data_IF_751512812549
#
_entry.id   IF_751512812549
#
_cell.length_a   1.000
_cell.length_b   1.000
_cell.length_c   1.000
_cell.angle_alpha   90.00
_cell.angle_beta   90.00
_cell.angle_gamma   90.00
#
_symmetry.space_group_name_H-M   'P 1'
#
loop_
_entity.id
_entity.type
_entity.pdbx_description
1 polymer ?
#
# COMPACT_ATOMS: atom_id res chain seq x y z
N UNK A 1 -98.90 -7.18 -23.22
CA UNK A 1 -98.51 -8.21 -24.36
C UNK A 1 -96.91 -7.96 -23.64
N UNK A 2 -96.67 -9.07 -23.29
CA UNK A 2 -95.09 -9.80 -23.04
C UNK A 2 -94.12 -8.71 -22.42
N UNK A 3 -93.92 -8.99 -21.27
CA UNK A 3 -92.78 -9.78 -20.67
C UNK A 3 -91.35 -8.61 -20.47
N UNK A 4 -90.21 -8.74 -19.54
CA UNK A 4 -90.49 -9.53 -18.31
C UNK A 4 -88.98 -9.12 -17.58
N UNK A 5 -88.93 -9.12 -16.01
CA UNK A 5 -88.01 -8.83 -15.55
C UNK A 5 -86.57 -8.15 -15.66
N UNK A 6 -85.70 -7.01 -14.50
CA UNK A 6 -85.22 -7.49 -13.05
C UNK A 6 -83.95 -7.96 -13.67
N UNK A 7 -83.20 -7.15 -12.75
CA UNK A 7 -81.59 -7.61 -12.82
C UNK A 7 -80.66 -6.93 -13.40
N UNK A 8 -79.65 -6.04 -12.56
CA UNK A 8 -78.46 -6.33 -12.00
C UNK A 8 -77.03 -6.35 -12.24
N UNK A 9 -76.46 -5.60 -12.25
CA UNK A 9 -74.57 -5.45 -11.80
C UNK A 9 -74.52 -5.64 -13.49
N UNK A 10 -73.47 -4.64 -14.04
CA UNK A 10 -71.81 -5.03 -14.20
C UNK A 10 -71.56 -3.36 -14.56
N UNK A 11 -70.77 -3.08 -13.28
CA UNK A 11 -69.63 -2.33 -13.23
C UNK A 11 -68.45 -3.30 -13.97
N UNK A 12 -68.04 -2.95 -14.69
CA UNK A 12 -66.79 -3.57 -15.14
C UNK A 12 -65.44 -2.88 -14.58
N UNK A 13 -65.25 -3.36 -13.26
CA UNK A 13 -63.79 -3.44 -12.65
C UNK A 13 -62.69 -4.26 -13.51
N UNK A 14 -61.55 -3.72 -14.04
CA UNK A 14 -61.00 -4.06 -14.66
C UNK A 14 -59.70 -4.75 -13.04
N UNK A 15 -60.07 -5.33 -12.25
CA UNK A 15 -58.73 -5.72 -11.50
C UNK A 15 -57.40 -6.27 -12.36
N UNK A 16 -56.24 -4.45 -12.66
CA UNK A 16 -55.04 -5.32 -13.32
C UNK A 16 -54.72 -5.96 -12.08
N UNK A 17 -54.51 -7.52 -12.15
CA UNK A 17 -53.47 -7.91 -10.78
C UNK A 17 -52.21 -8.09 -11.93
N UNK A 18 -51.68 -6.83 -11.06
CA UNK A 18 -50.18 -6.79 -11.32
C UNK A 18 -49.87 -7.58 -10.51
N UNK A 19 -49.19 -8.64 -11.22
CA UNK A 19 -48.14 -10.04 -10.62
C UNK A 19 -47.33 -8.73 -10.62
N UNK A 20 -46.59 -8.78 -9.57
CA UNK A 20 -45.15 -8.29 -8.61
C UNK A 20 -44.82 -9.50 -8.84
N UNK A 21 -44.04 -9.96 -10.04
CA UNK A 21 -43.11 -10.81 -10.09
C UNK A 21 -42.35 -10.43 -8.81
N UNK A 22 -42.38 -10.38 -7.41
CA UNK A 22 -40.92 -10.40 -6.76
C UNK A 22 -39.88 -11.50 -7.44
N UNK A 23 -38.98 -11.27 -8.10
CA UNK A 23 -38.23 -12.22 -8.13
C UNK A 23 -37.51 -12.44 -6.44
N UNK A 24 -38.13 -14.04 -6.33
CA UNK A 24 -37.70 -14.68 -5.01
C UNK A 24 -36.09 -14.65 -5.38
N UNK A 25 -35.50 -13.53 -4.26
CA UNK A 25 -33.99 -13.76 -3.85
C UNK A 25 -34.69 -15.75 -3.63
N UNK A 26 -33.53 -15.99 -4.51
CA UNK A 26 -33.19 -17.44 -3.84
C UNK A 26 -32.82 -17.52 -2.29
N UNK A 27 -33.42 -18.52 -1.26
CA UNK A 27 -33.40 -18.38 0.12
C UNK A 27 -31.73 -18.04 0.07
N UNK A 28 -31.21 -17.34 1.20
CA UNK A 28 -29.97 -17.71 1.53
C UNK A 28 -29.29 -19.33 2.02
N UNK A 29 -28.65 -19.59 1.67
CA UNK A 29 -28.13 -21.19 2.13
C UNK A 29 -27.86 -20.99 3.18
N UNK A 30 -28.75 -20.62 4.41
CA UNK A 30 -28.54 -20.79 5.69
C UNK A 30 -27.65 -21.92 6.24
N UNK A 31 -28.56 -22.78 6.18
CA UNK A 31 -27.69 -24.30 6.50
C UNK A 31 -27.07 -24.68 6.25
N UNK A 32 -26.33 -24.68 4.73
CA UNK A 32 -24.89 -24.71 4.81
C UNK A 32 -23.98 -23.64 5.60
N UNK A 33 -24.59 -22.41 5.86
CA UNK A 33 -23.47 -21.99 6.57
C UNK A 33 -23.35 -22.30 7.83
N UNK A 34 -24.26 -22.32 8.29
CA UNK A 34 -24.21 -23.04 9.93
C UNK A 34 -23.78 -24.35 10.05
N UNK A 35 -23.57 -25.17 9.30
CA UNK A 35 -22.52 -26.43 9.68
C UNK A 35 -20.80 -25.97 8.49
N UNK A 36 -20.86 -25.12 7.87
CA UNK A 36 -19.35 -24.44 8.03
C UNK A 36 -19.16 -23.92 9.40
N UNK A 37 -19.98 -22.87 9.65
CA UNK A 37 -19.01 -22.43 11.02
C UNK A 37 -19.30 -23.17 11.87
N UNK A 38 -20.54 -24.08 12.46
CA UNK A 38 -20.31 -25.08 13.30
C UNK A 38 -19.04 -25.96 13.27
N UNK A 39 -18.26 -26.47 12.16
CA UNK A 39 -17.22 -27.30 11.77
C UNK A 39 -15.91 -26.58 11.99
N UNK A 40 -15.87 -25.38 11.18
CA UNK A 40 -14.73 -24.49 10.74
C UNK A 40 -14.29 -23.34 12.06
N UNK A 41 -15.30 -22.67 12.45
CA UNK A 41 -15.44 -21.63 13.20
C UNK A 41 -14.36 -22.04 14.04
N UNK A 42 -13.21 -21.01 14.43
CA UNK A 42 -12.09 -20.78 15.87
C UNK A 42 -12.74 -21.40 16.69
N UNK A 43 -13.47 -21.02 17.13
CA UNK A 43 -14.61 -21.42 18.39
C UNK A 43 -15.75 -22.19 18.48
N UNK A 44 -16.17 -22.32 19.55
CA UNK A 44 -17.58 -22.78 19.67
C UNK A 44 -18.85 -22.20 19.82
N UNK A 45 -19.42 -22.15 19.09
CA UNK A 45 -20.22 -21.29 18.54
C UNK A 45 -21.90 -21.64 19.32
N UNK A 46 -22.16 -20.92 20.11
CA UNK A 46 -23.84 -21.23 21.15
C UNK A 46 -24.49 -21.60 19.74
N UNK A 47 -26.02 -22.66 20.68
CA UNK A 47 -27.04 -22.47 19.52
C UNK A 47 -27.82 -21.13 18.99
N UNK A 48 -27.99 -20.02 20.13
CA UNK A 48 -28.58 -18.82 19.87
C UNK A 48 -27.83 -18.59 19.02
N UNK A 49 -26.59 -18.62 18.68
CA UNK A 49 -26.37 -17.87 17.75
C UNK A 49 -26.59 -18.43 16.27
N UNK A 50 -26.23 -19.41 16.02
CA UNK A 50 -26.50 -20.30 14.80
C UNK A 50 -28.29 -20.13 14.64
N UNK A 51 -28.64 -20.30 15.36
CA UNK A 51 -30.22 -20.04 15.50
C UNK A 51 -30.80 -18.67 14.87
N UNK A 52 -30.06 -17.87 14.55
CA UNK A 52 -30.59 -16.47 13.80
C UNK A 52 -30.73 -16.51 12.46
N UNK A 53 -31.36 -15.43 12.44
CA UNK A 53 -32.39 -15.72 11.16
C UNK A 53 -31.73 -15.56 9.86
N UNK A 54 -30.45 -14.70 9.49
CA UNK A 54 -30.16 -14.75 8.16
C UNK A 54 -27.84 -15.42 8.73
N UNK A 55 -27.45 -15.27 7.66
CA UNK A 55 -26.04 -15.60 7.41
C UNK A 55 -25.34 -14.23 8.04
N UNK A 56 -25.59 -13.37 7.90
CA UNK A 56 -25.35 -11.67 8.14
C UNK A 56 -25.75 -11.55 9.48
N UNK A 57 -26.73 -12.07 10.19
CA UNK A 57 -26.88 -11.93 11.47
C UNK A 57 -25.70 -13.33 12.49
N UNK A 58 -25.82 -14.56 12.02
CA UNK A 58 -24.67 -15.86 12.40
C UNK A 58 -23.34 -14.72 12.25
N UNK A 59 -23.09 -13.95 11.70
CA UNK A 59 -21.46 -13.74 11.25
C UNK A 59 -21.30 -12.30 12.36
N UNK A 60 -22.24 -11.48 12.37
CA UNK A 60 -22.38 -10.56 13.16
C UNK A 60 -21.99 -10.86 14.50
N UNK A 61 -22.21 -12.09 15.54
CA UNK A 61 -21.85 -12.36 16.80
C UNK A 61 -20.78 -13.43 16.74
N UNK A 62 -19.91 -14.03 15.85
CA UNK A 62 -18.98 -14.33 15.71
C UNK A 62 -17.72 -13.03 15.96
N UNK A 63 -17.43 -12.43 15.65
CA UNK A 63 -16.40 -11.59 15.15
C UNK A 63 -15.89 -10.92 14.28
N UNK A 64 -15.61 -9.47 14.49
CA UNK A 64 -15.48 -8.97 13.32
C UNK A 64 -14.70 -8.99 12.17
N UNK A 65 -14.07 -10.03 11.88
CA UNK A 65 -13.74 -10.60 10.87
C UNK A 65 -14.62 -11.61 9.97
N UNK A 66 -14.90 -12.46 10.45
CA UNK A 66 -16.47 -13.15 9.92
C UNK A 66 -17.34 -12.81 9.25
N UNK A 67 -17.44 -12.40 8.02
CA UNK A 67 -18.61 -11.89 7.11
C UNK A 67 -18.91 -12.69 5.69
N UNK A 68 -20.29 -12.62 6.23
CA UNK A 68 -21.15 -12.94 4.58
C UNK A 68 -21.24 -11.99 3.54
N UNK A 69 -20.76 -12.40 2.55
CA UNK A 69 -20.28 -11.70 1.18
C UNK A 69 -21.49 -12.09 0.08
N UNK A 70 -21.98 -11.20 -0.80
CA UNK A 70 -22.56 -11.70 -1.80
C UNK A 70 -21.89 -12.31 -3.02
N UNK A 71 -22.12 -12.42 -4.05
CA UNK A 71 -20.99 -12.78 -4.97
C UNK A 71 -20.45 -11.42 -5.71
N UNK A 72 -21.15 -10.16 -5.92
CA UNK A 72 -20.71 -8.78 -5.74
C UNK A 72 -19.89 -8.26 -4.80
N UNK A 73 -20.06 -8.14 -3.63
CA UNK A 73 -19.62 -7.82 -2.32
C UNK A 73 -18.13 -8.49 -2.60
N UNK A 74 -18.03 -9.85 -2.66
CA UNK A 74 -16.73 -11.07 -2.81
C UNK A 74 -15.57 -10.35 -4.15
N UNK A 75 -16.70 -9.81 -5.30
CA UNK A 75 -15.49 -9.13 -6.34
C UNK A 75 -14.89 -8.11 -6.02
N UNK A 76 -15.45 -7.44 -5.15
CA UNK A 76 -14.75 -5.97 -4.69
C UNK A 76 -13.93 -6.33 -3.64
N UNK A 77 -13.85 -6.81 -2.71
CA UNK A 77 -13.55 -7.81 -1.92
C UNK A 77 -11.91 -8.30 -2.38
N UNK A 78 -12.40 -9.35 -3.36
CA UNK A 78 -11.39 -9.70 -4.14
C UNK A 78 -10.69 -8.60 -4.50
N UNK A 79 -10.96 -7.42 -5.34
CA UNK A 79 -10.44 -6.55 -6.54
C UNK A 79 -9.19 -5.18 -5.52
N UNK A 80 -9.86 -5.36 -4.43
CA UNK A 80 -9.66 -4.69 -3.20
C UNK A 80 -8.36 -5.14 -3.12
N UNK A 81 -7.98 -6.30 -2.52
CA UNK A 81 -6.41 -7.42 -2.33
C UNK A 81 -5.46 -7.46 -3.77
N UNK A 82 -6.46 -7.34 -4.46
CA UNK A 82 -5.45 -7.32 -6.22
C UNK A 82 -5.12 -5.80 -6.40
N UNK A 83 -5.40 -4.94 -6.02
CA UNK A 83 -5.60 -3.93 -5.65
C UNK A 83 -5.49 -3.21 -7.64
N UNK A 84 -7.03 -3.78 -6.96
CA UNK A 84 -7.99 -3.58 -8.58
C UNK A 84 -8.90 -2.20 -8.25
N UNK A 85 -9.65 -1.55 -8.74
CA UNK A 85 -10.63 -1.40 -9.18
C UNK A 85 -11.97 -1.46 -10.26
N UNK A 86 -12.86 -1.25 -10.01
CA UNK A 86 -13.92 -1.00 -11.67
C UNK A 86 -14.35 0.17 -12.00
N UNK A 87 -14.00 0.61 -13.03
CA UNK A 87 -13.90 1.94 -13.43
C UNK A 87 -14.10 2.15 -15.04
N UNK A 88 -13.49 3.79 -15.08
CA UNK A 88 -12.93 4.33 -16.05
C UNK A 88 -11.69 4.33 -16.09
N UNK A 89 -10.86 4.29 -14.76
CA UNK A 89 -9.47 4.69 -14.64
C UNK A 89 -9.39 5.84 -14.65
N UNK A 90 -9.77 6.67 -13.92
CA UNK A 90 -9.34 8.20 -13.38
C UNK A 90 -8.89 8.66 -11.92
N UNK A 91 -8.76 9.46 -11.39
CA UNK A 91 -8.52 10.10 -10.05
C UNK A 91 -9.03 11.32 -10.29
N UNK A 92 -9.98 11.46 -9.20
CA UNK A 92 -10.80 12.79 -9.00
C UNK A 92 -10.73 13.78 -7.91
N UNK A 93 -10.86 15.26 -8.30
CA UNK A 93 -10.80 16.26 -7.64
C UNK A 93 -12.02 17.23 -7.82
N UNK A 94 -12.75 17.79 -6.79
CA UNK A 94 -13.86 18.79 -6.86
C UNK A 94 -13.53 19.68 -7.94
N UNK A 95 -14.68 19.85 -8.63
CA UNK A 95 -14.78 21.06 -8.72
C UNK A 95 -16.09 21.99 -9.40
N UNK A 96 -15.74 23.31 -9.06
CA UNK A 96 -17.61 24.06 -9.18
C UNK A 96 -18.03 23.69 -10.20
N UNK A 97 -17.71 22.95 -11.39
CA UNK A 97 -18.60 22.86 -12.53
C UNK A 97 -18.52 21.38 -12.57
N UNK A 98 -18.23 20.95 -11.60
CA UNK A 98 -18.11 18.93 -11.80
C UNK A 98 -17.29 18.10 -10.98
N UNK A 99 -16.78 17.54 -11.74
CA UNK A 99 -15.33 16.73 -11.15
C UNK A 99 -14.02 16.81 -12.40
N UNK A 100 -13.02 17.27 -12.10
CA UNK A 100 -11.58 17.40 -11.94
C UNK A 100 -11.04 16.47 -12.36
N UNK A 101 -10.57 15.83 -13.65
CA UNK A 101 -9.74 14.95 -13.65
C UNK A 101 -8.52 15.05 -13.04
N UNK A 102 -7.54 14.60 -12.37
CA UNK A 102 -5.94 14.84 -11.45
C UNK A 102 -4.99 14.22 -12.19
N UNK A 103 -5.43 12.75 -12.28
CA UNK A 103 -4.76 11.75 -13.31
C UNK A 103 -5.99 10.84 -14.37
N UNK A 104 -4.82 10.32 -15.74
CA UNK A 104 -5.59 9.23 -16.25
C UNK A 104 -4.57 8.23 -16.06
N UNK A 105 -5.05 6.74 -15.78
CA UNK A 105 -4.69 5.62 -15.43
C UNK A 105 -4.22 4.92 -17.12
N UNK A 106 -2.54 4.63 -17.04
CA UNK A 106 -2.28 4.19 -18.41
C UNK A 106 -2.95 2.65 -18.62
N UNK A 107 -3.28 2.78 -20.23
CA UNK A 107 -4.23 1.66 -20.28
C UNK A 107 -5.81 1.56 -20.36
N UNK A 108 -6.07 2.83 -19.48
CA UNK A 108 -7.44 2.34 -18.79
C UNK A 108 -8.15 3.35 -20.49
N UNK A 109 -9.60 2.94 -19.94
CA UNK A 109 -10.55 3.04 -20.77
C UNK A 109 -10.92 4.62 -21.06
N UNK A 110 -10.85 5.57 -20.14
CA UNK A 110 -10.67 6.71 -20.49
C UNK A 110 -9.13 7.40 -21.07
N UNK A 111 -8.19 6.67 -20.99
CA UNK A 111 -6.37 7.07 -21.71
C UNK A 111 -7.40 6.88 -23.26
N UNK A 112 -8.01 5.66 -23.17
CA UNK A 112 -7.91 5.64 -24.79
C UNK A 112 -9.25 6.08 -25.25
N UNK A 113 -10.00 6.47 -24.33
CA UNK A 113 -11.29 7.68 -25.26
C UNK A 113 -10.56 9.13 -25.41
N UNK A 114 -8.91 9.49 -24.85
CA UNK A 114 -8.27 10.78 -24.90
C UNK A 114 -8.86 11.73 -23.99
N UNK A 115 -9.65 11.33 -23.11
CA UNK A 115 -9.65 11.80 -21.74
C UNK A 115 -7.73 12.43 -21.16
N UNK A 116 -8.10 13.96 -20.50
CA UNK A 116 -6.37 14.12 -19.94
C UNK A 116 -6.60 14.49 -18.86
N UNK A 117 -5.49 14.71 -18.17
CA UNK A 117 -5.58 15.64 -16.63
C UNK A 117 -5.48 16.98 -17.23
N UNK A 118 -6.42 17.36 -15.87
CA UNK A 118 -7.64 19.28 -16.47
C UNK A 118 -8.49 19.24 -16.78
N UNK A 119 -9.18 17.96 -17.53
CA UNK A 119 -10.37 17.96 -18.09
C UNK A 119 -11.33 17.98 -16.77
N UNK A 120 -12.56 18.60 -17.34
CA UNK A 120 -13.66 18.65 -15.88
C UNK A 120 -15.11 17.67 -16.58
N UNK A 121 -15.10 16.95 -16.00
CA UNK A 121 -16.45 15.80 -16.52
C UNK A 121 -17.77 16.51 -15.41
N UNK A 122 -18.47 17.22 -16.24
CA UNK A 122 -19.71 18.19 -16.27
C UNK A 122 -21.08 17.65 -16.00
N UNK A 123 -20.94 16.34 -16.98
CA UNK A 123 -22.52 15.06 -16.47
C UNK A 123 -21.65 13.85 -16.92
N UNK A 124 -22.60 12.81 -15.90
CA UNK A 124 -22.83 11.73 -16.42
C UNK A 124 -23.75 10.88 -16.53
N UNK A 125 -24.18 10.09 -17.66
CA UNK A 125 -25.61 9.55 -18.62
C UNK A 125 -26.65 10.71 -17.89
N UNK A 126 -26.24 11.77 -18.54
CA UNK A 126 -26.89 13.21 -18.45
C UNK A 126 -27.48 13.89 -17.37
N UNK A 127 -27.72 13.28 -16.19
CA UNK A 127 -26.95 13.93 -15.02
C UNK A 127 -25.60 15.13 -14.65
N UNK A 128 -26.07 16.32 -14.09
CA UNK A 128 -25.12 17.24 -13.98
C UNK A 128 -24.36 17.04 -12.46
N UNK A 129 -22.67 16.93 -12.54
CA UNK A 129 -22.15 16.76 -11.66
C UNK A 129 -22.11 18.25 -10.55
N UNK A 130 -22.70 19.41 -11.31
CA UNK A 130 -22.12 20.34 -10.75
C UNK A 130 -23.34 21.15 -9.45
N UNK A 131 -21.96 21.03 -8.32
CA UNK A 131 -21.88 21.07 -7.15
C UNK A 131 -22.18 19.80 -6.42
N UNK A 132 -21.86 18.72 -7.23
CA UNK A 132 -22.00 17.22 -6.88
C UNK A 132 -20.43 17.23 -6.08
N UNK A 133 -20.36 16.12 -4.89
CA UNK A 133 -18.90 15.65 -4.41
C UNK A 133 -18.61 14.65 -5.33
N UNK A 134 -17.34 14.53 -5.37
CA UNK A 134 -16.59 13.43 -5.90
C UNK A 134 -17.26 11.99 -6.06
N UNK A 135 -17.41 11.89 -4.50
CA UNK A 135 -17.61 10.25 -4.26
C UNK A 135 -19.41 10.22 -5.18
N UNK A 136 -20.54 11.13 -5.51
CA UNK A 136 -21.12 10.91 -6.19
C UNK A 136 -20.44 10.33 -7.46
N UNK A 137 -19.48 11.27 -8.15
CA UNK A 137 -19.37 10.73 -9.40
C UNK A 137 -18.83 9.24 -9.16
N UNK A 138 -17.76 9.08 -8.26
CA UNK A 138 -17.10 7.48 -8.03
C UNK A 138 -18.68 6.49 -7.99
N UNK A 139 -19.37 6.84 -7.06
CA UNK A 139 -20.94 5.92 -7.64
C UNK A 139 -21.55 5.72 -9.01
N UNK A 140 -20.98 6.77 -9.94
CA UNK A 140 -21.90 6.61 -11.35
C UNK A 140 -20.68 5.60 -11.50
N UNK A 141 -19.72 6.10 -12.18
CA UNK A 141 -18.09 5.66 -12.34
C UNK A 141 -17.83 4.40 -12.10
N UNK A 142 -17.80 3.95 -10.62
CA UNK A 142 -17.50 2.79 -10.08
C UNK A 142 -18.93 1.77 -10.22
N UNK A 143 -18.76 1.19 -11.40
CA UNK A 143 -20.42 0.15 -11.77
C UNK A 143 -19.95 -1.30 -12.06
N UNK A 144 -20.80 -1.98 -12.10
CA UNK A 144 -20.39 -3.48 -12.57
C UNK A 144 -19.83 -3.29 -13.59
N UNK A 145 -18.47 -4.25 -13.80
CA UNK A 145 -17.64 -4.45 -14.93
C UNK A 145 -18.54 -4.70 -15.82
N UNK A 146 -17.85 -4.31 -17.30
CA UNK A 146 -18.49 -4.36 -18.76
C UNK A 146 -19.38 -3.63 -18.91
N UNK A 147 -20.32 -2.77 -17.83
CA UNK A 147 -21.24 -1.90 -18.21
C UNK A 147 -20.59 -0.35 -19.08
N UNK A 148 -21.55 0.01 -19.82
CA UNK A 148 -21.03 1.51 -19.95
C UNK A 148 -21.66 2.65 -19.21
N UNK A 149 -20.61 3.63 -19.36
CA UNK A 149 -20.86 5.44 -19.21
C UNK A 149 -20.95 6.29 -19.95
N UNK A 150 -21.76 7.30 -20.19
CA UNK A 150 -21.84 8.19 -20.53
C UNK A 150 -21.29 9.49 -20.20
N UNK A 151 -20.05 9.62 -20.23
CA UNK A 151 -19.56 10.88 -20.20
C UNK A 151 -19.86 12.14 -20.98
N UNK A 152 -19.67 14.12 -20.49
CA UNK A 152 -19.67 14.82 -20.92
C UNK A 152 -18.63 15.40 -20.34
N UNK A 153 -17.85 16.34 -20.93
CA UNK A 153 -16.87 16.50 -20.12
C UNK A 153 -16.28 17.72 -20.57
N UNK A 154 -15.88 18.98 -20.06
CA UNK A 154 -15.15 20.28 -20.80
C UNK A 154 -13.83 19.79 -20.70
N UNK A 155 -12.45 20.24 -21.59
CA UNK A 155 -11.29 20.62 -21.89
C UNK A 155 -11.13 22.50 -21.59
N UNK A 156 -10.21 22.98 -20.27
CA UNK A 156 -10.45 24.16 -20.07
C UNK A 156 -9.36 24.61 -20.93
N UNK A 157 -8.32 23.46 -21.41
CA UNK A 157 -7.29 24.49 -22.38
C UNK A 157 -7.67 24.75 -23.57
N UNK A 158 -9.01 24.18 -24.40
CA UNK A 158 -9.07 24.55 -25.42
C UNK A 158 -10.66 25.04 -25.64
N UNK A 159 -11.26 25.05 -24.55
CA UNK A 159 -12.37 25.49 -24.00
C UNK A 159 -13.61 24.22 -24.95
N UNK A 160 -13.61 23.58 -25.45
CA UNK A 160 -14.23 22.73 -25.79
C UNK A 160 -14.67 21.50 -25.23
N UNK A 161 -15.57 20.94 -25.70
CA UNK A 161 -16.76 19.83 -24.60
C UNK A 161 -16.42 18.41 -25.51
N UNK A 162 -16.58 17.58 -25.19
CA UNK A 162 -16.95 15.87 -25.78
C UNK A 162 -18.02 15.31 -24.86
N UNK A 163 -18.56 14.20 -25.42
CA UNK A 163 -19.33 13.41 -25.02
C UNK A 163 -18.63 11.98 -25.65
N UNK A 164 -18.58 11.28 -24.72
CA UNK A 164 -18.31 9.67 -25.34
C UNK A 164 -18.64 8.85 -24.36
N UNK A 165 -18.88 7.62 -24.56
CA UNK A 165 -19.44 6.45 -23.83
C UNK A 165 -18.25 5.50 -23.91
N UNK A 166 -17.88 4.88 -22.88
CA UNK A 166 -16.88 4.50 -22.11
C UNK A 166 -16.79 3.00 -21.25
N UNK A 167 -16.73 1.98 -21.92
CA UNK A 167 -17.18 0.51 -21.26
C UNK A 167 -16.09 0.39 -19.40
N UNK A 168 -16.77 0.36 -18.60
CA UNK A 168 -16.16 0.21 -17.25
C UNK A 168 -15.05 -1.07 -17.62
N UNK A 169 -14.11 -0.99 -16.77
CA UNK A 169 -13.19 -2.36 -17.29
C UNK A 169 -12.25 -2.41 -15.41
N UNK A 170 -11.68 -3.56 -14.81
CA UNK A 170 -10.76 -3.44 -13.70
C UNK A 170 -9.32 -2.98 -14.53
N UNK A 171 -9.25 -1.79 -13.29
CA UNK A 171 -8.10 -1.01 -13.11
C UNK A 171 -7.43 -1.45 -12.47
N UNK A 172 -6.09 -1.84 -13.14
CA UNK A 172 -4.81 -2.90 -12.24
C UNK A 172 -4.10 -1.74 -11.78
N UNK A 173 -3.94 -1.17 -10.26
CA UNK A 173 -2.81 0.03 -9.56
C UNK A 173 -1.50 -1.16 -9.73
N UNK A 174 -0.21 0.23 -9.16
CA UNK A 174 0.73 -0.57 -9.21
C UNK A 174 0.73 -1.34 -7.54
N UNK A 175 1.11 -2.95 -7.46
CA UNK A 175 0.78 -3.21 -6.29
C UNK A 175 2.11 -2.72 -5.52
N UNK A 176 3.21 -2.81 -6.63
CA UNK A 176 4.72 -3.11 -5.25
C UNK A 176 5.13 -1.75 -6.41
N UNK A 177 5.76 -0.23 -5.35
CA UNK A 177 6.24 0.60 -5.99
C UNK A 177 8.05 0.83 -5.66
N UNK A 178 8.87 0.71 -6.36
CA UNK A 178 10.37 0.89 -6.21
C UNK A 178 11.16 1.79 -6.99
N UNK A 179 12.29 2.45 -6.14
CA UNK A 179 13.10 3.32 -6.56
C UNK A 179 14.67 2.95 -5.54
N UNK A 180 15.56 3.68 -6.02
CA UNK A 180 16.92 3.34 -5.82
C UNK A 180 17.42 4.66 -5.06
N UNK A 181 17.59 5.15 -3.93
CA UNK A 181 17.53 5.64 -2.87
C UNK A 181 19.07 6.39 -3.02
N UNK A 182 19.39 6.83 -2.31
CA UNK A 182 20.84 7.85 -2.12
C UNK A 182 21.79 6.49 -1.51
N UNK A 183 22.93 6.65 -1.95
CA UNK A 183 23.43 5.45 -1.14
C UNK A 183 23.93 4.29 -1.87
N UNK A 184 22.99 4.27 -2.96
CA UNK A 184 22.53 2.57 -3.47
C UNK A 184 21.52 1.56 -2.41
N UNK A 185 20.65 2.54 -1.90
CA UNK A 185 19.63 1.69 -1.14
C UNK A 185 18.41 1.25 -1.79
N UNK A 186 18.21 0.48 -1.90
CA UNK A 186 16.87 -0.22 -2.49
C UNK A 186 15.51 0.01 -1.98
N UNK A 187 14.81 0.90 -2.55
CA UNK A 187 13.38 0.63 -1.68
C UNK A 187 12.32 -0.07 -2.53
N UNK A 188 11.73 -0.76 -1.63
CA UNK A 188 10.41 -1.79 -2.13
C UNK A 188 9.17 -1.13 -1.44
N UNK A 189 8.08 -1.08 -1.85
CA UNK A 189 7.04 -1.16 -0.82
C UNK A 189 5.45 -1.87 -1.54
N UNK A 190 4.98 -2.43 -0.91
CA UNK A 190 4.01 -3.31 -1.35
C UNK A 190 2.86 -2.70 -0.38
N UNK A 191 2.08 -2.55 -1.29
CA UNK A 191 0.37 -2.09 -1.53
C UNK A 191 -0.30 -2.91 -0.42
N UNK A 192 -0.19 -3.96 -1.09
CA UNK A 192 -1.29 -5.05 -0.74
C UNK A 192 -0.36 -6.78 -1.22
N UNK A 193 -1.19 -7.72 -0.45
CA UNK A 193 -0.85 -9.22 -0.80
C UNK A 193 -1.41 -9.25 -1.94
N UNK A 194 -1.33 -8.92 -2.75
CA UNK A 194 -1.70 -9.60 -4.15
C UNK A 194 -0.94 -10.94 -4.38
N UNK A 195 -1.70 -12.07 -5.25
CA UNK A 195 -1.35 -13.29 -5.70
C UNK A 195 0.18 -12.94 -6.78
N UNK A 196 0.03 -11.78 -7.37
CA UNK A 196 1.53 -11.22 -8.15
C UNK A 196 2.21 -10.74 -7.25
N UNK A 197 2.06 -10.71 -6.15
CA UNK A 197 3.34 -10.13 -5.04
C UNK A 197 4.69 -10.35 -5.37
N UNK A 198 4.70 -11.64 -5.12
CA UNK A 198 5.93 -11.66 -5.37
C UNK A 198 6.77 -11.98 -6.77
N UNK A 199 5.68 -12.01 -7.84
CA UNK A 199 6.81 -12.03 -9.15
C UNK A 199 7.14 -10.67 -9.36
N UNK A 200 6.19 -9.53 -8.79
CA UNK A 200 6.40 -7.89 -8.37
C UNK A 200 7.89 -7.66 -8.04
N UNK A 201 7.58 -7.93 -6.67
CA UNK A 201 9.09 -7.93 -6.33
C UNK A 201 10.06 -8.47 -6.44
N UNK A 202 9.63 -9.68 -7.11
CA UNK A 202 11.53 -9.80 -7.82
C UNK A 202 11.95 -9.46 -9.12
N UNK A 203 10.58 -8.78 -9.94
CA UNK A 203 10.90 -7.80 -10.65
C UNK A 203 11.25 -6.59 -10.04
N UNK A 204 11.02 -5.96 -8.79
CA UNK A 204 11.55 -4.78 -8.56
C UNK A 204 12.63 -5.02 -8.06
N UNK A 205 13.61 -6.28 -7.47
CA UNK A 205 14.71 -6.56 -6.98
C UNK A 205 15.97 -6.48 -8.33
N UNK A 206 15.26 -7.45 -9.47
CA UNK A 206 16.08 -7.42 -10.36
C UNK A 206 16.09 -5.95 -11.30
N UNK A 207 15.65 -5.11 -10.86
CA UNK A 207 15.54 -3.70 -11.63
C UNK A 207 16.38 -2.96 -10.79
N UNK A 208 15.96 -2.98 -9.65
CA UNK A 208 17.41 -2.35 -8.41
C UNK A 208 18.56 -2.95 -8.31
N UNK A 209 19.10 -3.57 -9.37
CA UNK A 209 20.40 -4.23 -9.25
C UNK A 209 21.37 -3.77 -8.84
N UNK A 210 22.66 -4.28 -7.80
CA UNK A 210 23.59 -2.77 -7.29
C UNK A 210 23.42 -2.25 -6.09
N UNK A 211 21.41 -2.38 -5.42
CA UNK A 211 21.39 -2.32 -4.01
C UNK A 211 22.55 -2.31 -3.03
N UNK A 212 23.18 -1.90 -2.18
CA UNK A 212 23.91 -2.26 -1.15
C UNK A 212 23.27 -2.02 0.01
N UNK A 213 22.04 -1.76 0.56
CA UNK A 213 20.91 -2.12 1.22
C UNK A 213 19.78 -2.08 0.95
N UNK A 214 18.64 -2.58 1.84
CA UNK A 214 17.51 -2.99 1.29
C UNK A 214 16.08 -2.25 2.09
N UNK A 215 15.51 -2.15 1.84
CA UNK A 215 14.52 -1.01 2.74
C UNK A 215 13.14 -1.17 2.09
N UNK A 216 12.15 -2.40 2.72
CA UNK A 216 10.70 -2.97 2.16
C UNK A 216 9.69 -2.42 3.23
N UNK A 217 8.91 -1.62 2.83
CA UNK A 217 7.57 -0.93 3.57
C UNK A 217 6.37 -1.65 3.10
N UNK A 218 6.01 -1.84 4.53
CA UNK A 218 4.88 -2.03 4.42
C UNK A 218 3.79 -1.51 5.66
N UNK A 219 4.36 0.08 5.27
CA UNK A 219 3.52 0.83 6.45
C UNK A 219 1.90 1.02 5.70
N UNK A 220 0.63 1.14 5.68
CA UNK A 220 -0.63 1.26 5.71
C UNK A 220 -0.47 -0.12 4.95
N UNK A 221 -0.24 -1.30 4.79
CA UNK A 221 -0.77 -2.49 4.43
C UNK A 221 -1.26 -3.46 5.10
N UNK A 222 -3.00 -3.04 5.18
CA UNK A 222 -3.77 -3.80 5.60
C UNK A 222 -3.31 -5.81 5.42
N UNK A 223 -2.71 -6.23 4.47
CA UNK A 223 -2.33 -8.01 4.27
C UNK A 223 -3.17 -7.91 3.28
N UNK A 224 -3.35 -9.35 2.62
CA UNK A 224 -3.92 -9.82 1.83
C UNK A 224 -3.53 -11.57 1.95
N UNK A 225 -3.36 -11.91 0.82
CA UNK A 225 -3.55 -13.72 0.48
C UNK A 225 -2.57 -14.23 1.67
N UNK A 226 -2.67 -15.18 2.54
CA UNK A 226 -1.59 -15.92 3.61
C UNK A 226 -0.29 -16.77 2.52
N UNK A 227 -0.81 -17.17 1.06
CA UNK A 227 0.22 -17.53 0.28
C UNK A 227 0.98 -16.64 0.22
N UNK A 228 0.66 -15.29 -0.71
CA UNK A 228 1.65 -14.27 -0.79
C UNK A 228 2.43 -14.20 0.47
N UNK A 229 1.96 -13.99 1.61
CA UNK A 229 2.80 -13.64 2.88
C UNK A 229 3.80 -14.58 2.99
N UNK A 230 3.65 -15.98 2.46
CA UNK A 230 4.73 -17.37 2.58
C UNK A 230 5.78 -16.95 1.61
N UNK A 231 5.22 -16.69 0.12
CA UNK A 231 5.88 -16.34 -1.01
C UNK A 231 7.00 -15.02 -0.57
N UNK A 232 5.95 -13.40 -0.02
CA UNK A 232 6.75 -11.73 0.28
C UNK A 232 7.84 -12.70 1.59
N UNK A 233 7.50 -13.45 2.59
CA UNK A 233 8.82 -14.14 3.46
C UNK A 233 9.76 -14.91 3.27
N UNK A 234 9.95 -15.58 1.98
CA UNK A 234 10.81 -16.34 1.15
C UNK A 234 11.59 -15.52 0.21
N UNK A 235 11.90 -13.91 0.18
CA UNK A 235 12.87 -13.28 -0.15
C UNK A 235 13.91 -12.68 0.35
N UNK A 236 13.43 -13.14 1.94
CA UNK A 236 14.45 -12.08 3.14
C UNK A 236 15.38 -13.75 3.67
N UNK A 237 16.58 -13.20 3.78
CA UNK A 237 18.17 -13.84 3.93
C UNK A 237 17.77 -14.46 5.25
N UNK A 238 17.97 -15.87 6.24
CA UNK A 238 17.86 -16.45 7.09
C UNK A 238 16.46 -17.07 7.28
N UNK A 239 15.43 -16.48 5.94
CA UNK A 239 13.94 -16.62 7.08
C UNK A 239 13.10 -17.78 6.12
N UNK A 240 12.97 -19.09 6.78
CA UNK A 240 12.62 -20.07 6.76
C UNK A 240 10.87 -20.42 6.91
N UNK A 241 10.67 -20.27 7.99
CA UNK A 241 9.31 -20.52 8.80
C UNK A 241 8.91 -19.34 8.57
N UNK A 242 7.80 -19.68 7.88
CA UNK A 242 6.48 -18.18 7.48
C UNK A 242 5.84 -17.56 8.81
N UNK A 243 5.20 -18.88 9.39
CA UNK A 243 4.10 -18.27 10.44
C UNK A 243 3.73 -19.44 11.00
N UNK A 244 2.93 -19.32 12.67
CA UNK A 244 2.09 -20.47 12.79
C UNK A 244 0.71 -20.80 13.18
N UNK A 245 -0.11 -21.36 12.71
CA UNK A 245 -1.83 -21.24 12.55
C UNK A 245 -1.84 -22.21 14.17
N UNK A 246 -3.04 -22.02 14.29
CA UNK A 246 -3.91 -22.87 15.32
C UNK A 246 -6.00 -22.95 15.61
N UNK A 247 -5.87 -23.67 14.29
CA UNK A 247 -7.02 -24.08 14.42
C UNK A 247 -8.09 -24.34 15.69
N UNK A 248 -9.23 -24.57 15.69
CA UNK A 248 -9.76 -25.13 17.06
C UNK A 248 -9.31 -26.27 17.98
N UNK A 249 -8.95 -27.18 17.39
CA UNK A 249 -7.83 -27.81 18.09
C UNK A 249 -6.81 -27.78 19.01
N UNK A 250 -6.84 -25.79 19.03
CA UNK A 250 -5.28 -25.69 19.57
C UNK A 250 -4.45 -26.47 18.89
N UNK A 251 -3.69 -26.74 18.11
CA UNK A 251 -2.29 -27.80 17.84
C UNK A 251 -1.95 -26.54 17.07
N UNK A 252 -0.39 -26.46 17.27
CA UNK A 252 0.32 -25.55 16.55
C UNK A 252 0.79 -26.46 14.90
N UNK A 253 0.07 -25.39 14.00
CA UNK A 253 0.90 -26.00 12.58
C UNK A 253 1.38 -25.16 12.14
N UNK A 254 2.88 -25.15 11.82
CA UNK A 254 4.36 -23.87 11.29
C UNK A 254 4.16 -24.24 9.71
N UNK A 255 3.95 -22.87 9.47
CA UNK A 255 4.42 -22.92 7.66
C UNK A 255 5.62 -22.61 7.77
N UNK A 256 6.15 -23.25 6.67
CA UNK A 256 7.62 -22.73 5.86
C UNK A 256 7.17 -21.78 4.77
N UNK A 257 8.08 -20.61 4.79
CA UNK A 257 7.76 -19.91 3.51
C UNK A 257 8.25 -20.56 1.97
N UNK A 258 7.73 -20.10 0.71
CA UNK A 258 8.08 -20.27 -0.27
C UNK A 258 9.43 -19.61 -0.37
N UNK A 259 10.59 -20.58 -0.90
CA UNK A 259 11.45 -19.62 -1.76
C UNK A 259 11.45 -18.91 -2.64
N UNK A 260 12.19 -18.51 -3.08
CA UNK A 260 12.32 -17.43 -4.07
C UNK A 260 13.50 -17.22 -4.63
N UNK A 261 13.52 -17.28 -5.96
CA UNK A 261 14.87 -17.57 -7.00
C UNK A 261 15.29 -16.08 -6.71
N UNK A 262 14.96 -15.22 -6.50
CA UNK A 262 15.91 -13.94 -6.18
C UNK A 262 15.22 -13.76 -4.72
N UNK A 263 16.60 -12.95 -4.38
CA UNK A 263 16.43 -12.31 -2.77
C UNK A 263 16.96 -11.13 -2.87
N UNK A 264 16.74 -10.63 -1.36
CA UNK A 264 17.61 -9.14 -1.10
C UNK A 264 18.88 -9.74 -0.89
N UNK A 265 19.94 -9.34 -1.28
CA UNK A 265 21.33 -9.61 -1.12
C UNK A 265 22.14 -8.86 0.06
N UNK A 266 21.65 -7.83 0.76
CA UNK A 266 22.44 -6.65 1.12
C UNK A 266 21.54 -7.11 2.01
N UNK A 267 21.85 -6.20 3.84
CA UNK A 267 20.67 -5.99 4.85
C UNK A 267 19.55 -4.86 4.28
N UNK A 268 19.02 -5.88 5.61
CA UNK A 268 17.17 -5.67 5.19
C UNK A 268 16.91 -4.74 6.34
N UNK A 269 16.07 -3.26 5.91
CA UNK A 269 14.92 -3.26 6.75
C UNK A 269 13.44 -3.07 6.58
N UNK A 270 12.81 -3.54 6.81
CA UNK A 270 11.36 -3.41 6.75
C UNK A 270 10.57 -2.23 7.78
N UNK A 271 9.89 -1.50 6.65
CA UNK A 271 9.29 -0.01 7.60
C UNK A 271 7.75 -0.92 7.93
N UNK A 272 6.86 -0.44 9.29
CA UNK A 272 5.75 -0.70 9.63
C UNK A 272 5.21 0.46 10.35
N UNK A 273 3.72 0.39 10.67
CA UNK A 273 2.77 1.41 11.35
C UNK A 273 1.98 0.88 11.91
N UNK A 274 0.65 1.28 12.62
CA UNK A 274 0.05 1.16 12.90
C UNK A 274 -1.26 0.23 11.99
N UNK A 275 -1.50 0.51 10.91
CA UNK A 275 -1.70 0.43 9.81
C UNK A 275 -1.60 -0.75 9.02
N UNK A 276 -0.38 -1.57 9.19
CA UNK A 276 0.38 -2.81 8.87
C UNK A 276 -0.31 -4.10 9.76
N UNK A 277 -1.47 -5.22 8.95
CA UNK A 277 -2.15 -5.83 9.54
C UNK A 277 -2.15 -7.31 8.76
N UNK A 278 -2.23 -8.56 9.52
CA UNK A 278 -2.83 -9.68 8.67
C UNK A 278 -1.25 -10.02 7.94
N UNK A 279 -1.16 -10.37 6.57
CA UNK A 279 -0.63 -10.78 5.84
C UNK A 279 1.53 -9.97 6.25
N UNK A 280 1.15 -8.36 6.42
CA UNK A 280 2.14 -7.77 6.60
C UNK A 280 2.82 -8.10 7.79
N UNK A 281 1.90 -8.26 9.17
CA UNK A 281 2.24 -8.78 10.42
C UNK A 281 2.58 -10.42 10.03
N UNK A 282 2.26 -11.17 9.76
CA UNK A 282 2.84 -12.65 9.26
C UNK A 282 4.22 -12.54 9.06
N UNK A 283 4.60 -11.66 7.63
CA UNK A 283 6.24 -11.18 6.93
C UNK A 283 6.73 -10.76 8.33
N UNK A 284 6.31 -9.75 8.82
CA UNK A 284 6.98 -8.99 9.82
C UNK A 284 7.53 -9.87 11.00
N UNK A 285 6.40 -10.49 11.73
CA UNK A 285 7.06 -11.27 12.82
C UNK A 285 7.56 -12.74 12.30
N UNK A 286 8.01 -13.20 11.15
CA UNK A 286 8.78 -14.48 10.59
C UNK A 286 10.18 -13.41 10.57
N UNK A 287 9.94 -12.58 9.58
CA UNK A 287 11.47 -12.07 9.23
C UNK A 287 11.77 -11.28 10.90
N UNK A 288 11.67 -10.66 11.32
CA UNK A 288 11.74 -9.89 12.88
C UNK A 288 12.41 -11.23 13.70
N UNK A 289 11.90 -12.21 14.11
CA UNK A 289 12.31 -13.20 14.74
C UNK A 289 13.61 -14.37 14.44
N UNK A 290 13.04 -14.58 13.02
CA UNK A 290 14.61 -14.96 12.25
C UNK A 290 15.70 -14.12 11.92
N UNK A 291 16.02 -12.93 12.28
CA UNK A 291 16.74 -11.95 12.17
C UNK A 291 17.44 -11.66 10.08
N UNK A 292 16.05 -11.74 9.53
CA UNK A 292 16.06 -11.59 8.62
C UNK A 292 16.32 -10.18 7.66
N UNK A 293 15.75 -8.93 8.83
CA UNK A 293 15.72 -7.56 8.93
C UNK A 293 15.51 -7.37 10.22
N UNK A 294 15.78 -5.61 10.25
CA UNK A 294 15.77 -5.17 11.13
C UNK A 294 14.08 -4.12 10.38
N UNK A 295 13.09 -4.21 11.75
CA UNK A 295 11.86 -3.40 12.11
C UNK A 295 12.24 -1.95 12.48
N UNK A 296 11.48 -1.09 11.57
CA UNK A 296 11.79 0.90 11.83
C UNK A 296 10.13 0.78 12.14
N UNK A 297 9.41 1.23 12.87
CA UNK A 297 8.47 2.22 12.86
C UNK A 297 7.84 2.29 13.85
N UNK A 298 6.42 1.97 13.99
CA UNK A 298 5.33 1.77 15.23
C UNK A 298 4.79 0.27 15.37
N UNK A 299 4.40 0.17 16.07
CA UNK A 299 3.68 -1.29 16.68
C UNK A 299 2.51 -1.27 15.74
N UNK A 300 2.56 -2.90 14.89
CA UNK A 300 1.51 -2.99 13.83
C UNK A 300 0.26 -3.46 14.47
N UNK A 301 -0.65 -3.38 13.59
CA UNK A 301 -2.27 -3.38 14.27
C UNK A 301 -2.99 -4.36 15.28
N UNK A 302 -2.41 -5.97 15.19
CA UNK A 302 -2.60 -6.97 16.30
C UNK A 302 -3.96 -7.43 15.60
N UNK A 303 -3.47 -7.71 14.14
CA UNK A 303 -4.52 -8.75 13.44
C UNK A 303 -4.27 -10.46 13.61
N UNK A 304 -4.34 -10.78 14.43
CA UNK A 304 -3.90 -12.46 14.90
C UNK A 304 -4.82 -13.46 14.40
N UNK A 305 -5.78 -13.24 14.03
CA UNK A 305 -6.81 -14.15 13.16
C UNK A 305 -6.41 -14.52 11.47
N UNK A 306 -7.05 -15.60 11.14
CA UNK A 306 -6.63 -16.07 9.85
C UNK A 306 -8.25 -16.36 9.50
N UNK A 307 -8.49 -16.12 8.29
CA UNK A 307 -9.84 -16.23 7.37
C UNK A 307 -9.58 -17.82 6.51
N UNK A 308 -10.71 -18.18 6.61
CA UNK A 308 -11.08 -19.29 5.24
C UNK A 308 -12.07 -18.71 4.19
N UNK A 309 -12.35 -18.67 3.28
CA UNK A 309 -13.42 -18.31 2.17
C UNK A 309 -14.06 -19.26 1.65
N UNK A 310 -15.41 -19.84 1.97
CA UNK A 310 -15.93 -20.67 2.02
C UNK A 310 -17.61 -20.39 0.82
N UNK A 311 -17.42 -20.62 -0.12
CA UNK A 311 -18.28 -20.37 -1.76
C UNK A 311 -19.19 -21.25 -1.09
N UNK A 312 -20.84 -20.60 -1.18
CA UNK A 312 -22.28 -21.47 -0.82
C UNK A 312 -22.76 -21.82 -1.84
N UNK A 313 -24.06 -22.23 -2.44
CA UNK A 313 -24.42 -22.59 -3.26
C UNK A 313 -25.27 -22.06 -4.24
N UNK A 314 -25.15 -20.88 -3.60
CA UNK A 314 -25.88 -19.31 -4.12
C UNK A 314 -24.81 -18.28 -4.75
N UNK A 315 -23.40 -18.41 -4.90
CA UNK A 315 -22.32 -18.25 -5.87
C UNK A 315 -21.94 -17.14 -4.48
N UNK A 316 -22.92 -16.74 -3.15
CA UNK A 316 -22.39 -15.87 -2.26
C UNK A 316 -21.04 -16.72 -1.43
N UNK A 317 -20.20 -15.86 -0.90
CA UNK A 317 -18.89 -16.12 0.09
C UNK A 317 -19.24 -15.86 1.74
N UNK A 318 -18.79 -17.18 2.55
CA UNK A 318 -18.80 -17.11 3.78
C UNK A 318 -17.05 -16.96 4.20
N UNK A 319 -17.17 -15.92 4.45
CA UNK A 319 -15.50 -15.44 4.86
C UNK A 319 -15.71 -15.89 6.90
N UNK A 320 -14.67 -16.86 6.98
CA UNK A 320 -14.86 -17.37 8.24
C UNK A 320 -13.38 -17.25 9.32
N UNK A 321 -13.48 -16.53 10.37
CA UNK A 321 -12.28 -17.43 11.04
C UNK A 321 -12.18 -18.79 11.60
N UNK A 322 -10.89 -19.09 11.03
CA UNK A 322 -10.86 -20.57 11.33
C UNK A 322 -9.26 -21.34 11.87
N UNK A 323 -9.06 -20.13 12.15
CA UNK A 323 -7.00 -20.39 13.46
C UNK A 323 -6.90 -18.37 13.42
N UNK A 324 -5.96 -19.25 14.53
CA UNK A 324 -5.39 -18.08 15.11
C UNK A 324 -4.00 -18.23 14.77
N UNK A 325 -3.53 -16.97 14.39
CA UNK A 325 -2.06 -16.83 13.64
C UNK A 325 -1.20 -16.41 14.67
N UNK A 326 0.36 -16.71 14.71
CA UNK A 326 0.97 -16.72 15.83
C UNK A 326 2.80 -16.61 14.96
N UNK A 327 3.41 -16.15 15.29
CA UNK A 327 4.78 -15.94 14.98
C UNK A 327 5.06 -17.40 15.09
N UNK A 328 6.54 -18.03 14.29
CA UNK A 328 7.29 -19.02 13.92
C UNK A 328 7.41 -19.84 15.26
N UNK A 329 7.69 -19.45 16.34
CA UNK A 329 8.08 -19.47 17.81
C UNK A 329 6.54 -19.83 18.39
N UNK A 330 5.53 -19.45 18.41
CA UNK A 330 4.10 -19.31 18.53
C UNK A 330 3.94 -18.19 20.06
N UNK A 331 4.53 -17.04 19.38
CA UNK A 331 4.18 -15.77 19.93
C UNK A 331 3.15 -14.95 19.39
N UNK A 332 2.35 -14.74 20.65
CA UNK A 332 0.90 -14.09 19.89
C UNK A 332 0.66 -12.83 19.45
N UNK A 333 0.12 -12.71 17.89
CA UNK A 333 -0.13 -11.12 17.77
C UNK A 333 -1.32 -10.64 17.80
N UNK A 334 -2.26 -11.53 17.77
CA UNK A 334 -3.11 -11.21 18.22
C UNK A 334 -3.67 -10.04 19.23
N UNK A 335 -4.58 -8.86 18.92
CA UNK A 335 -4.90 -7.68 19.76
C UNK A 335 -3.19 -7.03 20.32
N UNK A 336 -2.07 -7.59 20.01
CA UNK A 336 -0.41 -7.26 20.69
C UNK A 336 0.21 -6.67 19.30
N UNK A 337 0.20 -6.78 18.12
CA UNK A 337 0.87 -7.02 16.82
C UNK A 337 2.16 -7.01 17.23
N UNK A 338 3.01 -6.76 16.11
CA UNK A 338 4.67 -6.99 16.17
C UNK A 338 5.35 -5.74 16.67
N UNK A 339 5.99 -5.32 17.44
CA UNK A 339 7.01 -4.34 18.10
C UNK A 339 8.05 -4.24 16.75
N UNK A 340 8.51 -2.82 16.24
CA UNK A 340 9.19 -3.08 15.57
C UNK A 340 10.72 -2.93 16.39
N UNK A 341 11.96 -3.05 16.15
CA UNK A 341 13.25 -3.48 16.53
C UNK A 341 13.77 -1.71 16.85
N UNK A 342 13.48 -1.31 15.88
CA UNK A 342 13.70 0.49 16.56
C UNK A 342 12.35 1.57 15.98
N UNK A 343 11.64 1.97 17.35
CA UNK A 343 10.69 2.51 17.55
C UNK A 343 11.49 3.69 16.72
N UNK A 344 10.39 5.03 16.20
CA UNK A 344 10.65 5.83 15.09
C UNK A 344 8.97 7.00 15.56
N UNK A 345 8.91 7.78 15.48
CA UNK A 345 8.12 8.81 14.92
C UNK A 345 7.21 8.29 14.28
N UNK A 346 5.89 8.56 13.88
CA UNK A 346 4.80 8.60 13.00
C UNK A 346 5.44 9.50 11.48
N UNK A 347 6.06 8.68 10.40
CA UNK A 347 6.22 9.52 9.02
C UNK A 347 7.59 9.58 9.19
N UNK A 348 8.30 8.98 10.22
CA UNK A 348 9.82 9.14 10.05
C UNK A 348 10.59 7.85 9.62
N UNK A 349 9.59 6.51 9.49
CA UNK A 349 10.54 5.39 9.46
C UNK A 349 11.77 5.51 8.27
N UNK A 350 11.04 5.87 7.26
CA UNK A 350 11.77 5.71 6.16
C UNK A 350 13.05 6.73 6.40
N UNK A 351 13.12 7.62 7.10
CA UNK A 351 13.77 8.97 7.00
C UNK A 351 14.92 8.31 8.03
N UNK A 352 14.72 7.76 8.92
CA UNK A 352 15.39 7.01 10.60
C UNK A 352 15.98 5.78 9.86
N UNK A 353 15.37 4.69 9.02
CA UNK A 353 15.81 3.72 8.31
C UNK A 353 16.50 3.94 7.09
N UNK A 354 16.69 4.99 7.09
CA UNK A 354 17.31 5.40 5.18
C UNK A 354 18.93 5.85 5.83
N UNK A 355 18.73 6.70 6.71
CA UNK A 355 19.97 7.41 7.68
C UNK A 355 20.64 6.43 8.60
N UNK A 356 19.96 5.46 9.38
CA UNK A 356 21.04 4.06 9.50
C UNK A 356 21.51 3.35 8.67
N UNK A 357 21.03 3.06 7.52
CA UNK A 357 21.52 2.30 6.58
C UNK A 357 22.57 3.28 6.11
N UNK A 358 22.96 4.33 5.85
CA UNK A 358 23.57 5.07 5.28
C UNK A 358 25.45 4.67 6.49
N UNK A 359 24.69 5.21 7.51
CA UNK A 359 25.58 5.47 8.63
C UNK A 359 26.14 4.22 8.93
N UNK A 360 25.78 3.16 8.47
CA UNK A 360 26.14 1.57 8.71
C UNK A 360 27.36 1.25 7.83
N UNK A 361 27.35 1.78 6.62
CA UNK A 361 28.16 1.99 5.73
C UNK A 361 29.57 2.63 5.91
N UNK A 362 29.50 3.73 6.81
CA UNK A 362 30.65 4.79 6.98
C UNK A 362 31.10 4.57 8.49
N UNK A 363 31.13 3.22 9.17
CA UNK A 363 31.80 3.21 10.39
C UNK A 363 32.99 3.77 10.97
N UNK A 364 33.15 4.51 12.15
CA UNK A 364 34.70 4.96 11.82
C UNK A 364 34.54 6.30 11.68
N UNK A 365 33.68 6.77 10.84
CA UNK A 365 33.32 8.21 10.91
C UNK A 365 32.98 9.38 11.52
N UNK A 366 34.06 10.46 11.78
CA UNK A 366 33.57 11.32 13.21
C UNK A 366 32.07 12.36 12.82
N UNK A 367 30.91 11.88 13.51
CA UNK A 367 29.60 12.81 13.67
C UNK A 367 30.29 13.92 14.29
N UNK A 368 29.38 14.85 13.21
CA UNK A 368 29.71 16.73 14.09
C UNK A 368 28.50 16.87 14.11
N UNK A 369 28.20 18.12 15.03
CA UNK A 369 27.09 18.96 15.34
C UNK A 369 25.97 19.17 13.88
N UNK A 370 25.26 17.98 14.14
CA UNK A 370 23.85 18.63 13.45
C UNK A 370 23.55 20.29 12.94
N UNK A 371 23.43 20.63 11.75
CA UNK A 371 22.74 21.87 10.70
C UNK A 371 21.19 22.04 10.87
N UNK A 372 20.44 22.97 11.99
CA UNK A 372 19.31 23.06 11.61
C UNK A 372 19.00 24.18 11.06
N UNK A 373 17.61 24.13 10.42
CA UNK A 373 16.69 24.78 9.76
C UNK A 373 17.86 25.97 8.62
N UNK A 374 18.60 25.14 7.97
CA UNK A 374 19.38 26.21 6.87
C UNK A 374 18.43 26.66 5.48
N UNK A 375 18.58 27.59 5.27
CA UNK A 375 17.89 28.01 4.09
C UNK A 375 18.11 26.92 2.97
N UNK A 376 17.04 27.13 2.13
CA UNK A 376 16.93 25.86 0.63
C UNK A 376 18.06 26.38 0.03
N UNK A 377 18.51 27.50 0.38
CA UNK A 377 20.13 27.60 -0.87
C UNK A 377 21.29 27.38 -0.17
N UNK A 378 21.00 26.64 0.79
CA UNK A 378 22.48 26.62 1.41
C UNK A 378 23.33 25.97 0.56
N UNK A 379 24.83 26.70 0.94
CA UNK A 379 25.54 26.23 0.36
C UNK A 379 27.10 26.11 1.99
N UNK A 380 27.84 24.72 1.69
CA UNK A 380 28.32 24.31 2.57
C UNK A 380 29.68 24.76 2.72
N UNK A 381 30.46 24.98 3.64
CA UNK A 381 32.27 25.35 3.74
C UNK A 381 32.37 24.38 4.59
N UNK A 382 33.53 23.52 4.02
CA UNK A 382 34.48 22.22 5.16
C UNK A 382 35.58 23.21 5.23
N UNK A 383 35.95 23.27 6.51
CA UNK A 383 37.33 23.96 7.03
C UNK A 383 38.31 22.48 7.44
N UNK A 384 39.55 22.63 6.93
CA UNK A 384 40.54 21.69 7.06
C UNK A 384 41.39 22.14 8.60
N UNK A 385 41.97 21.45 9.16
CA UNK A 385 43.10 21.96 9.84
C UNK A 385 44.30 22.16 9.89
N UNK A 386 44.98 21.59 8.13
CA UNK A 386 45.69 21.70 7.66
C UNK A 386 45.72 22.17 6.51
N UNK A 387 46.93 22.89 5.50
CA UNK A 387 46.95 23.20 4.87
C UNK A 387 46.76 21.88 3.51
N UNK A 388 45.94 21.93 2.97
CA UNK A 388 45.60 20.71 1.74
C UNK A 388 45.85 21.07 0.26
N UNK A 389 46.58 19.50 -0.52
CA UNK A 389 46.76 19.70 -1.94
C UNK A 389 45.11 19.19 -2.19
N UNK A 390 44.62 20.04 -3.11
CA UNK A 390 43.38 20.25 -3.90
C UNK A 390 43.24 19.44 -5.30
N UNK A 391 44.57 19.41 -5.44
CA UNK A 391 44.71 18.64 -6.94
C UNK A 391 43.88 17.29 -7.23
N UNK A 392 42.62 16.96 -7.92
CA UNK A 392 41.80 16.57 -8.47
C UNK A 392 40.59 16.06 -7.25
N UNK A 393 40.19 16.93 -6.28
CA UNK A 393 39.06 16.96 -5.41
C UNK A 393 37.70 16.78 -6.70
N UNK A 394 37.23 16.03 -6.02
CA UNK A 394 35.91 15.74 -6.92
C UNK A 394 34.56 15.64 -6.10
N UNK A 395 33.23 15.66 -6.71
CA UNK A 395 32.41 15.38 -6.02
C UNK A 395 31.68 14.20 -5.65
N UNK A 396 32.54 13.10 -5.82
CA UNK A 396 32.71 11.52 -5.32
C UNK A 396 33.20 11.48 -4.32
N UNK A 397 34.08 12.90 -3.50
CA UNK A 397 34.51 13.41 -2.03
C UNK A 397 33.36 13.63 -1.13
N UNK A 398 32.59 13.96 -1.75
CA UNK A 398 31.15 14.43 -0.57
C UNK A 398 29.95 14.44 -1.32
N UNK A 399 29.51 13.76 -0.60
CA UNK A 399 28.10 13.26 -1.26
C UNK A 399 26.76 14.18 0.09
N UNK A 400 26.03 14.36 -0.71
CA UNK A 400 24.70 15.09 0.31
C UNK A 400 23.59 14.17 -0.56
N UNK A 401 22.95 13.22 0.58
CA UNK A 401 22.20 12.29 0.21
C UNK A 401 20.97 13.04 1.29
N UNK A 402 19.56 13.10 0.51
CA UNK A 402 18.40 13.20 1.09
C UNK A 402 17.50 12.25 1.86
N UNK A 403 17.51 12.19 2.91
CA UNK A 403 17.05 11.04 3.56
C UNK A 403 15.74 10.50 3.34
N UNK A 404 15.13 9.50 3.04
CA UNK A 404 14.20 9.02 2.32
C UNK A 404 13.91 9.20 0.44
N UNK A 405 15.27 9.83 0.52
CA UNK A 405 15.20 10.49 -1.27
C UNK A 405 16.78 9.77 -2.09
N UNK A 406 16.98 10.59 -2.89
CA UNK A 406 18.01 10.88 -3.71
C UNK A 406 19.29 11.07 -3.38
N UNK A 407 20.90 11.57 -3.81
CA UNK A 407 21.70 11.56 -3.54
C UNK A 407 21.56 13.60 -4.63
N UNK A 408 21.48 14.24 -3.49
CA UNK A 408 21.32 15.80 -4.50
C UNK A 408 23.42 15.77 -5.01
N UNK A 409 23.14 16.34 -6.05
CA UNK A 409 24.70 16.54 -6.93
C UNK A 409 24.80 17.90 -6.17
N UNK A 410 26.36 17.79 -6.25
CA UNK A 410 27.08 18.90 -5.52
C UNK A 410 27.86 19.31 -6.21
N UNK A 411 28.44 20.53 -6.06
CA UNK A 411 29.63 21.21 -6.70
C UNK A 411 30.61 21.52 -5.58
N UNK A 412 32.02 21.26 -6.03
CA UNK A 412 33.10 21.18 -5.04
C UNK A 412 33.66 22.20 -5.41
N UNK A 413 34.48 23.38 -4.72
CA UNK A 413 35.46 24.00 -5.25
C UNK A 413 36.51 24.63 -3.87
N UNK A 414 37.86 24.73 -4.18
CA UNK A 414 38.51 25.09 -3.47
C UNK A 414 38.61 26.60 -3.42
N UNK A 415 38.32 26.72 -1.96
CA UNK A 415 38.06 28.72 -1.47
C UNK A 415 39.60 29.21 -1.33
N UNK A 416 40.26 28.47 -0.70
CA UNK A 416 42.05 28.37 0.00
C UNK A 416 42.21 27.57 0.53
N UNK A 417 43.93 27.24 0.75
CA UNK A 417 44.83 26.31 0.64
C UNK A 417 44.15 25.50 2.19
N UNK A 418 43.11 25.54 2.75
CA UNK A 418 42.40 25.23 3.85
C UNK A 418 40.55 24.73 3.81
N UNK A 419 40.37 25.47 2.83
CA UNK A 419 38.67 25.58 2.81
C UNK A 419 38.16 24.91 1.54
N UNK A 420 37.55 24.32 1.57
CA UNK A 420 36.47 23.73 0.12
C UNK A 420 34.73 23.96 0.77
N UNK A 421 33.94 25.24 -0.76
CA UNK A 421 32.84 25.34 -1.24
C UNK A 421 31.86 23.88 -1.34
N UNK A 422 30.85 23.36 -1.04
CA UNK A 422 30.58 22.65 -1.52
C UNK A 422 28.76 23.34 -1.83
N UNK A 423 28.22 23.37 -3.23
CA UNK A 423 27.21 23.96 -3.25
C UNK A 423 26.50 22.96 -4.22
N UNK A 424 25.41 22.67 -3.55
CA UNK A 424 24.07 21.58 -4.24
C UNK A 424 23.51 22.35 -5.42
N UNK A 425 23.49 21.66 -6.67
CA UNK A 425 23.12 21.82 -7.77
C UNK A 425 21.63 22.53 -8.35
N UNK A 426 20.81 21.96 -7.01
CA UNK A 426 19.56 22.32 -6.96
C UNK A 426 19.68 22.51 -5.19
N UNK A 427 18.18 23.49 -5.03
CA UNK A 427 18.06 24.19 -4.05
C UNK A 427 17.13 23.04 -3.09
N UNK A 428 17.44 23.07 -1.46
CA UNK A 428 17.23 21.72 -0.57
C UNK A 428 15.82 21.89 -0.58
N UNK A 429 14.84 20.68 -0.36
CA UNK A 429 13.60 20.98 -0.35
C UNK A 429 13.30 21.26 1.03
N UNK A 430 12.03 22.16 1.06
CA UNK A 430 12.03 22.56 2.54
C UNK A 430 11.21 21.55 3.64
N UNK A 431 11.74 21.94 4.31
CA UNK A 431 11.54 20.36 5.70
C UNK A 431 12.31 19.53 5.80
N UNK A 432 13.14 19.61 4.79
CA UNK A 432 14.28 18.13 3.70
C UNK A 432 14.79 17.83 4.62
N UNK A 433 14.80 16.73 5.26
CA UNK A 433 16.76 15.85 6.10
C UNK A 433 17.57 15.18 5.37
N UNK A 434 18.48 15.47 5.29
CA UNK A 434 19.66 15.77 4.35
C UNK A 434 20.68 14.93 5.39
N UNK A 435 22.06 14.18 4.71
CA UNK A 435 23.32 13.77 5.23
C UNK A 435 24.41 14.18 4.34
N UNK A 436 25.14 15.07 5.30
CA UNK A 436 26.59 15.30 4.14
C UNK A 436 27.45 14.68 5.06
N UNK A 437 27.80 13.67 3.90
CA UNK A 437 29.73 13.21 4.15
C UNK A 437 30.19 13.17 3.34
N UNK A 438 31.47 13.26 4.03
CA UNK A 438 32.93 13.69 3.69
C UNK A 438 34.03 12.77 4.02
N UNK A 439 34.35 11.82 2.74
CA UNK A 439 35.33 10.87 2.50
C UNK A 439 36.54 11.41 3.07
N UNK A 440 37.23 10.51 3.72
CA UNK A 440 39.02 10.74 3.67
C UNK A 440 39.88 10.44 2.91
N UNK A 441 39.70 10.70 1.11
CA UNK A 441 40.12 10.81 0.24
C UNK A 441 41.34 11.75 0.28
N UNK A 442 41.26 12.66 0.94
CA UNK A 442 42.24 14.13 0.79
C UNK A 442 43.21 13.46 1.05
N UNK A 443 44.49 14.44 0.80
CA UNK A 443 45.58 14.58 1.16
C UNK A 443 46.38 16.21 1.94
N UNK A 444 46.82 16.00 2.84
CA UNK A 444 47.58 17.67 3.52
C UNK A 444 48.77 17.82 2.42
N UNK A 445 49.23 19.03 2.10
CA UNK A 445 50.46 19.09 1.05
C UNK A 445 51.76 18.45 1.59
N UNK A 446 52.05 18.03 2.92
CA UNK A 446 52.73 16.89 3.21
C UNK A 446 52.69 16.15 2.95
N UNK A 447 51.78 15.49 2.10
CA UNK A 447 51.30 14.28 1.91
C UNK A 447 50.87 13.09 2.91
N UNK A 448 50.57 14.12 4.49
CA UNK A 448 49.59 12.90 5.12
C UNK A 448 47.93 12.98 4.82
N UNK A 449 47.53 11.78 5.03
CA UNK A 449 46.14 11.46 4.39
C UNK A 449 45.16 12.05 5.55
N UNK A 450 43.92 11.94 5.26
CA UNK A 450 43.08 12.36 6.14
C UNK A 450 42.19 11.65 7.24
N UNK A 451 42.78 11.42 8.02
CA UNK A 451 42.21 10.34 9.46
C UNK A 451 41.04 9.65 9.22
N UNK A 452 39.96 10.23 9.01
CA UNK A 452 38.75 9.83 9.32
C UNK A 452 37.81 10.77 8.54
N UNK A 453 36.77 10.11 7.83
CA UNK A 453 35.79 10.61 7.13
C UNK A 453 34.77 11.65 8.42
N UNK A 454 33.95 12.01 7.87
CA UNK A 454 33.16 13.00 8.68
C UNK A 454 31.50 13.11 7.79
N UNK A 455 30.97 13.05 8.82
CA UNK A 455 29.28 13.10 8.47
C UNK A 455 28.54 14.08 9.28
N UNK A 456 27.38 14.85 8.89
CA UNK A 456 26.64 15.76 9.82
C UNK A 456 25.17 15.70 9.56
N UNK A 457 24.40 15.78 9.72
CA UNK A 457 22.79 16.07 9.88
C UNK A 457 22.68 17.21 9.54
N UNK A 458 21.54 17.09 8.55
CA UNK A 458 20.64 18.94 7.68
C UNK A 458 19.83 18.75 7.91
N UNK A 459 18.68 19.84 8.31
CA UNK A 459 17.59 20.04 7.98
C UNK A 459 17.44 21.22 7.32
N UNK A 460 16.32 21.91 6.40
CA UNK A 460 16.57 22.62 5.73
C UNK A 460 15.41 22.88 6.18
N UNK A 461 15.21 24.61 6.27
CA UNK A 461 13.85 25.61 6.81
C UNK A 461 12.26 25.04 5.83
#
# INVERSE_FOLDING_TARGET
MQHLKKYLSVLLVFLFVTQTTTLASAAEPIDEARDIIRKYYVEDVPDSVLNKPTIKEITRHLDPYSVYMTAEEFNEFTNAIENQFVGIGVMLEEDPKGVKILAVYPGSPAERAGIQTGDVITNINGQSLAGESVQTAISYLSREEKTSVTLTYERPVTGQSFTQTLVREVIQLQNVEYEMLGGNIGYVRLNSFSLDSAKDISAAIQKLKGAKGWIFDLRDNGGGYVSAAQEVAGFFPNVTKAFQLRDKTNKPHVFNVIPQSVKFTAPVHILVNAYSASASEMVSASVKEQKGAVLYGQNSFGKGSMQSFFPLSDESVLKLTTAKFFSPKGVPVHEVGVAPNVKTAEGEELLVSHRDQLVATIRGYKKLPALQNVPVTKTFTIKMNMKMNWTGITASDVQLIQLGGKEVPVDVKAIDEKTIKVTPKQNLQSKGKYLLIVHPKWKAENSRQMKQGIYVDVTAM
#
